data_IF_869588100349
#
_entry.id   IF_869588100349
#
_cell.length_a   1.000
_cell.length_b   1.000
_cell.length_c   1.000
_cell.angle_alpha   90.00
_cell.angle_beta   90.00
_cell.angle_gamma   90.00
#
_symmetry.space_group_name_H-M   'P 1'
#
loop_
_entity.id
_entity.type
_entity.pdbx_description
1 polymer ?
#
# COMPACT_ATOMS: atom_id res chain seq x y z
N UNK A 1 -9.74 27.50 0.23
CA UNK A 1 -8.28 26.86 0.08
C UNK A 1 -7.41 26.29 1.34
N UNK A 2 -7.78 27.30 2.10
CA UNK A 2 -6.69 27.23 3.45
C UNK A 2 -7.39 25.50 4.54
N UNK A 3 -8.60 25.80 4.09
CA UNK A 3 -8.90 24.20 4.39
C UNK A 3 -8.42 22.58 3.75
N UNK A 4 -7.81 23.12 2.47
CA UNK A 4 -7.07 21.73 1.78
C UNK A 4 -5.93 21.34 2.46
N UNK A 5 -5.28 22.88 3.32
CA UNK A 5 -4.16 22.62 3.24
C UNK A 5 -4.10 22.07 5.02
N UNK A 6 -4.59 22.81 5.60
CA UNK A 6 -5.13 21.67 6.91
C UNK A 6 -4.85 20.27 7.31
N UNK A 7 -6.04 20.07 5.96
CA UNK A 7 -6.38 18.07 5.96
C UNK A 7 -5.01 17.37 5.49
N UNK A 8 -4.27 17.82 4.85
CA UNK A 8 -2.83 17.43 4.14
C UNK A 8 -1.78 17.43 5.39
N UNK A 9 -1.75 18.56 6.18
CA UNK A 9 -0.58 18.64 7.32
C UNK A 9 -1.10 17.41 8.35
N UNK A 10 -2.77 17.31 8.54
CA UNK A 10 -2.93 16.33 9.57
C UNK A 10 -2.82 15.01 9.41
N UNK A 11 -2.81 14.62 8.01
CA UNK A 11 -2.74 13.30 7.32
C UNK A 11 -1.11 12.80 7.96
N UNK A 12 -0.07 14.05 7.39
CA UNK A 12 1.28 13.47 7.52
C UNK A 12 1.75 13.43 9.08
N UNK A 13 0.83 14.35 10.05
CA UNK A 13 1.40 14.36 11.43
C UNK A 13 0.90 12.80 12.28
N UNK A 14 0.11 12.47 11.82
CA UNK A 14 -0.11 10.92 12.73
C UNK A 14 0.43 9.75 11.93
N UNK A 15 1.45 10.07 10.46
CA UNK A 15 1.84 8.65 10.20
C UNK A 15 2.82 8.49 10.56
N UNK A 16 3.00 7.41 11.46
CA UNK A 16 4.54 7.27 12.23
C UNK A 16 6.28 6.55 11.61
N UNK A 17 5.00 5.06 10.21
CA UNK A 17 5.52 4.27 9.88
C UNK A 17 5.03 4.60 8.77
N UNK A 18 5.88 4.27 7.21
CA UNK A 18 5.78 4.04 5.88
C UNK A 18 5.96 2.80 5.49
N UNK A 19 5.86 1.47 4.48
CA UNK A 19 6.77 0.80 4.13
C UNK A 19 5.82 0.99 2.41
N UNK A 20 6.28 1.30 1.49
CA UNK A 20 6.09 1.23 -0.06
C UNK A 20 6.58 -0.19 -0.46
N UNK A 21 5.37 -0.80 -1.32
CA UNK A 21 6.36 -1.95 -2.31
C UNK A 21 5.51 -2.07 -3.69
N UNK A 22 6.56 -2.03 -4.31
CA UNK A 22 5.77 -1.63 -5.91
C UNK A 22 5.87 -3.26 -6.19
N UNK A 23 4.88 -3.40 -7.10
CA UNK A 23 4.49 -5.23 -7.85
C UNK A 23 3.39 -4.69 -9.22
N UNK A 24 4.79 -4.18 -10.21
CA UNK A 24 4.32 -3.90 -11.75
C UNK A 24 3.32 -2.86 -11.22
N UNK A 25 2.06 -3.34 -11.76
CA UNK A 25 0.95 -2.20 -11.91
C UNK A 25 0.01 -1.73 -10.51
N UNK A 26 0.22 -2.53 -9.70
CA UNK A 26 -0.03 -2.63 -8.12
C UNK A 26 1.21 -1.86 -7.45
N UNK A 27 0.71 -1.00 -6.15
CA UNK A 27 1.50 -0.30 -5.15
C UNK A 27 0.82 -0.43 -4.00
N UNK A 28 1.57 -1.24 -3.19
CA UNK A 28 0.86 -1.81 -1.69
C UNK A 28 1.72 -0.95 -0.66
N UNK A 29 1.17 -0.15 0.36
CA UNK A 29 1.24 1.07 1.26
C UNK A 29 1.21 0.29 2.30
N UNK A 30 2.17 0.11 3.42
CA UNK A 30 1.70 -0.18 4.71
C UNK A 30 2.53 0.83 6.04
N UNK A 31 1.47 1.88 6.54
CA UNK A 31 1.55 2.79 7.05
C UNK A 31 1.47 2.38 8.60
N UNK A 32 1.55 2.40 9.57
CA UNK A 32 1.38 2.89 10.71
C UNK A 32 0.93 4.45 11.32
N UNK A 33 -0.12 4.72 11.84
CA UNK A 33 -0.50 6.00 12.09
C UNK A 33 -1.12 5.90 13.88
N UNK A 34 -1.73 7.35 14.72
CA UNK A 34 -1.55 6.80 16.03
C UNK A 34 -3.19 7.56 15.34
N UNK A 35 -3.79 7.30 16.77
CA UNK A 35 -5.38 8.05 17.18
C UNK A 35 -5.06 8.69 17.56
N UNK A 36 -6.19 9.82 17.85
CA UNK A 36 -6.17 10.70 19.44
C UNK A 36 -5.60 10.26 21.29
N UNK A 37 -5.92 9.12 20.96
CA UNK A 37 -5.97 7.98 22.17
C UNK A 37 -4.55 7.51 22.24
N UNK A 38 -3.55 7.99 21.32
CA UNK A 38 -1.92 7.74 21.08
C UNK A 38 -1.83 5.81 20.96
N UNK A 39 -3.31 5.40 20.56
CA UNK A 39 -3.13 4.09 20.07
C UNK A 39 -2.44 3.98 19.05
N UNK A 40 -1.89 2.59 18.18
CA UNK A 40 -1.61 2.35 16.74
C UNK A 40 -2.09 1.67 15.83
N UNK A 41 -2.53 1.59 14.68
CA UNK A 41 -3.13 1.31 13.93
C UNK A 41 -2.25 1.06 12.31
N UNK A 42 -2.70 0.01 11.79
CA UNK A 42 -2.27 -0.09 10.62
C UNK A 42 -3.39 0.45 9.55
N UNK A 43 -2.69 1.08 8.16
CA UNK A 43 -3.49 1.18 7.33
C UNK A 43 -2.98 0.76 6.09
N UNK A 44 -3.51 0.03 5.39
CA UNK A 44 -2.75 -1.03 4.41
C UNK A 44 -3.99 -0.46 3.29
N UNK A 45 -3.11 0.27 2.38
CA UNK A 45 -3.86 0.40 1.04
C UNK A 45 -3.02 -0.45 -0.34
N UNK A 46 -3.83 -0.98 -1.12
CA UNK A 46 -3.31 -1.00 -2.67
C UNK A 46 -3.61 -0.24 -3.74
N UNK A 47 -3.12 0.61 -4.02
CA UNK A 47 -3.01 1.02 -5.66
C UNK A 47 -2.82 0.49 -6.63
N UNK A 48 -3.87 0.85 -8.24
CA UNK A 48 -3.64 0.18 -8.89
C UNK A 48 -3.83 0.97 -9.96
N UNK A 49 -2.63 1.57 -10.86
CA UNK A 49 -2.40 2.13 -12.04
C UNK A 49 -3.49 1.51 -13.09
N UNK A 50 -4.45 2.52 -13.31
CA UNK A 50 -5.30 1.63 -15.01
C UNK A 50 -4.85 3.04 -16.24
N UNK A 51 -4.85 2.14 -17.08
CA UNK A 51 -4.91 3.57 -18.45
C UNK A 51 -6.27 3.89 -18.25
N UNK A 52 -6.11 5.42 -18.85
CA UNK A 52 -7.76 6.25 -19.29
C UNK A 52 -7.50 6.88 -19.67
N UNK A 53 -7.61 6.54 -21.79
CA UNK A 53 -7.61 7.73 -22.65
C UNK A 53 -5.68 7.83 -22.83
N UNK A 54 -5.29 8.82 -22.58
CA UNK A 54 -4.19 9.11 -23.09
C UNK A 54 -3.06 9.47 -21.61
N UNK A 55 -3.69 9.25 -20.71
CA UNK A 55 -3.49 9.39 -19.37
C UNK A 55 -3.70 7.77 -18.16
N UNK A 56 -3.60 8.20 -16.75
CA UNK A 56 -3.65 7.07 -16.10
C UNK A 56 -4.43 7.49 -14.87
N UNK A 57 -5.15 6.65 -14.46
CA UNK A 57 -5.90 6.64 -12.92
C UNK A 57 -5.56 5.77 -11.98
N UNK A 58 -5.47 5.69 -11.15
CA UNK A 58 -5.58 5.14 -10.09
C UNK A 58 -6.56 4.81 -9.16
N UNK A 59 -6.73 3.67 -8.87
CA UNK A 59 -7.78 2.94 -8.40
C UNK A 59 -7.47 2.56 -6.60
N UNK A 60 -7.92 2.73 -5.52
CA UNK A 60 -7.12 2.54 -3.76
C UNK A 60 -8.33 1.88 -3.49
N UNK A 61 -7.57 0.84 -2.60
CA UNK A 61 -8.15 0.07 -2.30
C UNK A 61 -7.25 0.14 -0.48
N UNK A 62 -8.43 0.49 0.33
CA UNK A 62 -7.74 0.54 1.53
C UNK A 62 -8.32 0.02 2.64
N UNK A 63 -7.52 -0.97 3.71
CA UNK A 63 -8.62 -0.96 4.94
C UNK A 63 -7.78 -0.52 6.14
N UNK A 64 -8.18 -0.65 7.46
CA UNK A 64 -8.09 -0.49 8.40
C UNK A 64 -7.31 -1.70 9.08
N UNK A 65 -6.39 -1.68 10.02
CA UNK A 65 -6.12 -3.02 10.85
C UNK A 65 -5.73 -2.16 12.39
N UNK A 66 -6.78 -2.24 13.34
CA UNK A 66 -6.59 -1.99 14.67
C UNK A 66 -5.45 -2.84 15.48
N UNK A 67 -4.93 -2.50 16.80
CA UNK A 67 -3.85 -3.76 17.71
C UNK A 67 -4.86 -4.64 17.92
N UNK A 68 -5.57 -4.41 18.14
CA UNK A 68 -6.58 -6.12 18.89
C UNK A 68 -6.33 -6.69 17.75
N UNK A 69 -6.66 -6.49 16.99
CA UNK A 69 -6.31 -7.94 15.91
C UNK A 69 -4.92 -7.77 14.43
N UNK A 70 -4.55 -7.52 15.21
CA UNK A 70 -2.75 -7.76 14.51
C UNK A 70 -2.60 -8.64 14.46
N UNK A 71 -2.58 -9.93 15.43
CA UNK A 71 -1.60 -10.86 15.98
C UNK A 71 -2.88 -12.11 15.28
N UNK A 72 -4.08 -11.77 15.19
CA UNK A 72 -5.42 -12.46 14.20
C UNK A 72 -5.00 -12.65 12.98
N UNK A 73 -4.52 -11.46 12.18
CA UNK A 73 -4.60 -11.21 10.60
C UNK A 73 -3.26 -11.22 10.38
N UNK A 74 -2.24 -11.56 11.29
CA UNK A 74 -0.80 -12.00 10.55
C UNK A 74 -1.08 -13.07 10.88
N UNK A 75 -1.68 -14.16 11.16
CA UNK A 75 -1.50 -15.54 11.44
C UNK A 75 -2.70 -15.79 10.42
N UNK A 76 -3.81 -15.55 10.28
CA UNK A 76 -4.55 -15.69 9.28
C UNK A 76 -3.97 -15.56 8.12
N UNK A 77 -3.54 -14.69 7.58
CA UNK A 77 -2.39 -14.03 6.16
C UNK A 77 -1.14 -14.95 6.19
N UNK A 78 -0.58 -15.45 6.61
CA UNK A 78 0.58 -15.98 6.77
C UNK A 78 0.18 -17.55 6.40
N UNK A 79 -1.13 -18.11 7.23
CA UNK A 79 -1.34 -19.11 6.97
C UNK A 79 -2.21 -19.43 5.05
N UNK A 80 -2.91 -18.87 5.12
CA UNK A 80 -3.19 -18.48 3.51
C UNK A 80 -1.97 -18.29 2.64
N UNK A 81 -0.99 -17.40 2.53
CA UNK A 81 0.06 -17.38 2.04
C UNK A 81 0.87 -18.85 2.09
N UNK A 82 1.09 -20.04 3.18
CA UNK A 82 1.44 -21.11 3.50
C UNK A 82 1.02 -21.56 2.47
N UNK A 83 -0.88 -21.99 2.83
CA UNK A 83 -1.32 -23.16 2.38
C UNK A 83 -1.40 -23.23 0.61
N UNK A 84 -0.79 -21.60 0.11
CA UNK A 84 -0.74 -21.25 -1.45
C UNK A 84 0.20 -22.02 -1.76
N UNK A 85 1.51 -22.03 -1.07
CA UNK A 85 2.47 -22.24 -1.43
C UNK A 85 3.26 -23.53 -1.55
N UNK A 86 2.69 -24.56 -0.36
CA UNK A 86 2.23 -25.46 0.10
C UNK A 86 2.01 -26.57 -0.11
N UNK A 87 0.87 -26.29 -0.53
CA UNK A 87 -0.53 -27.43 -0.48
C UNK A 87 -1.06 -27.09 -2.44
N UNK A 88 -1.54 -25.98 -2.84
CA UNK A 88 -2.04 -25.49 -4.07
C UNK A 88 -1.03 -25.55 -4.99
N UNK A 89 0.18 -24.93 -4.83
CA UNK A 89 0.98 -24.51 -6.19
C UNK A 89 2.74 -25.09 -5.18
N UNK A 90 3.26 -25.73 -4.62
CA UNK A 90 4.18 -26.65 -4.38
C UNK A 90 5.53 -26.48 -5.30
N UNK A 91 5.13 -26.44 -6.92
CA UNK A 91 6.87 -27.15 -7.60
C UNK A 91 6.86 -25.13 -7.88
N UNK A 92 5.96 -24.03 -7.58
CA UNK A 92 6.18 -22.91 -8.09
C UNK A 92 7.72 -21.88 -7.19
N UNK A 93 8.12 -22.23 -7.74
CA UNK A 93 9.11 -21.14 -6.83
C UNK A 93 8.96 -19.47 -6.86
N UNK A 94 8.23 -19.48 -5.60
CA UNK A 94 7.83 -18.05 -5.57
C UNK A 94 9.05 -17.14 -5.89
N UNK A 95 10.17 -17.32 -5.22
CA UNK A 95 11.63 -16.59 -5.56
C UNK A 95 11.47 -15.76 -6.85
N UNK A 96 11.32 -16.25 -7.39
CA UNK A 96 11.64 -15.94 -8.93
C UNK A 96 10.86 -14.40 -9.18
N UNK A 97 9.70 -14.75 -8.52
CA UNK A 97 8.88 -13.04 -8.60
C UNK A 97 9.33 -11.88 -7.34
N UNK A 98 10.34 -12.35 -6.74
CA UNK A 98 11.52 -10.82 -6.05
C UNK A 98 11.91 -10.14 -6.90
N UNK A 99 11.21 -9.29 -7.72
CA UNK A 99 11.77 -8.27 -8.68
C UNK A 99 12.49 -7.57 -8.29
N UNK A 100 14.42 -7.95 -8.19
CA UNK A 100 15.25 -6.51 -7.61
C UNK A 100 14.79 -5.41 -8.74
N UNK A 101 14.43 -4.47 -7.41
CA UNK A 101 13.46 -3.29 -7.89
C UNK A 101 14.71 -2.54 -8.59
N UNK A 102 13.35 -1.36 -9.68
CA UNK A 102 13.95 -0.64 -10.42
C UNK A 102 14.57 -0.45 -12.22
N UNK A 103 13.83 -0.40 -12.70
CA UNK A 103 13.35 0.05 -14.08
C UNK A 103 12.57 0.27 -14.79
N UNK A 104 11.75 1.45 -15.71
CA UNK A 104 10.71 1.77 -16.04
C UNK A 104 9.33 1.94 -15.48
N UNK A 105 8.89 3.16 -14.72
CA UNK A 105 8.24 4.42 -16.22
C UNK A 105 8.88 5.75 -15.64
N UNK A 106 10.53 6.02 -16.02
CA UNK A 106 10.20 7.62 -16.27
C UNK A 106 9.51 8.29 -17.23
N UNK A 107 8.26 8.53 -17.69
CA UNK A 107 7.30 9.09 -18.33
C UNK A 107 6.37 10.17 -17.87
N UNK A 108 6.70 11.48 -17.64
CA UNK A 108 5.47 12.51 -17.46
C UNK A 108 6.04 12.97 -15.55
N UNK A 109 7.30 13.64 -15.77
CA UNK A 109 7.26 15.04 -14.57
C UNK A 109 6.80 16.17 -15.94
N UNK A 110 5.22 16.08 -15.63
CA UNK A 110 4.47 17.69 -16.17
C UNK A 110 3.40 17.71 -15.35
N UNK A 111 3.86 18.64 -14.00
CA UNK A 111 3.33 20.11 -13.73
C UNK A 111 1.84 19.41 -13.42
N UNK A 112 1.85 18.70 -12.51
CA UNK A 112 0.20 18.80 -11.84
C UNK A 112 0.31 19.72 -10.56
N UNK A 113 0.44 20.91 -11.09
CA UNK A 113 -0.13 21.68 -10.38
C UNK A 113 -1.57 21.93 -9.45
N UNK A 114 -2.01 21.38 -8.16
CA UNK A 114 -2.80 20.76 -7.59
C UNK A 114 -3.29 22.59 -7.35
N UNK A 115 -4.54 23.03 -8.15
CA UNK A 115 -5.44 24.16 -7.39
C UNK A 115 -6.32 23.58 -6.55
#
# INVERSE_FOLDING_TARGET
METYLKLNIVEDREQIYSKRVRAGKRTYFFDVRSTRSNDYYLTITESRRHPQGDGFTYEKHKMFLYKEDFDKFVEALKEAVDHVKTELMPEVDFSQFESKGDEVDVVGESDLKWD
#
